data_IF_940686579652
#
_entry.id   IF_940686579652
#
_cell.length_a   1.000
_cell.length_b   1.000
_cell.length_c   1.000
_cell.angle_alpha   90.00
_cell.angle_beta   90.00
_cell.angle_gamma   90.00
#
_symmetry.space_group_name_H-M   'P 1'
#
loop_
_entity.id
_entity.type
_entity.pdbx_description
1 polymer ?
#
# COMPACT_ATOMS: atom_id res chain seq x y z
N UNK A 1 -4.79 24.39 -6.91
CA UNK A 1 -3.63 24.98 -6.45
C UNK A 1 -3.25 25.84 -5.62
N UNK A 2 -4.02 25.94 -4.82
CA UNK A 2 -3.66 26.28 -3.38
C UNK A 2 -3.19 25.26 -2.44
N UNK A 3 -4.03 23.99 -2.44
CA UNK A 3 -3.60 23.08 -1.55
C UNK A 3 -2.52 22.70 -1.89
N UNK A 4 -2.27 22.15 -3.29
CA UNK A 4 -0.62 21.66 -3.82
C UNK A 4 0.47 22.14 -3.32
N UNK A 5 0.28 23.39 -3.23
CA UNK A 5 1.17 24.71 -2.92
C UNK A 5 1.41 24.43 -1.39
N UNK A 6 0.37 24.35 -0.72
CA UNK A 6 0.47 24.33 1.09
C UNK A 6 1.17 23.05 1.50
N UNK A 7 0.98 21.83 0.64
CA UNK A 7 1.17 20.63 0.92
C UNK A 7 2.77 20.64 0.54
N UNK A 8 3.13 21.15 -0.46
CA UNK A 8 4.60 21.54 -0.54
C UNK A 8 5.19 22.40 0.41
N UNK A 9 4.51 23.32 0.80
CA UNK A 9 5.37 24.64 1.71
C UNK A 9 5.81 23.71 2.91
N UNK A 10 4.30 22.67 3.16
CA UNK A 10 4.35 22.26 4.51
C UNK A 10 5.87 20.99 4.52
N UNK A 11 5.97 20.40 3.68
CA UNK A 11 6.99 19.47 3.61
C UNK A 11 8.17 20.11 3.57
N UNK A 12 8.47 21.06 2.71
CA UNK A 12 9.75 21.54 2.81
C UNK A 12 10.04 22.26 3.79
N UNK A 13 8.75 22.29 5.10
CA UNK A 13 9.03 22.85 6.26
C UNK A 13 9.56 21.93 7.26
N UNK A 14 9.10 20.77 7.31
CA UNK A 14 9.29 19.31 7.84
C UNK A 14 10.54 18.58 7.93
N UNK A 15 11.22 18.60 6.58
CA UNK A 15 12.37 17.65 6.12
C UNK A 15 13.77 18.48 6.58
N UNK A 16 14.73 17.80 6.27
CA UNK A 16 15.92 18.03 6.90
C UNK A 16 16.37 18.78 6.16
N UNK A 17 17.86 19.50 6.35
CA UNK A 17 18.75 20.19 5.82
C UNK A 17 19.02 20.08 4.93
N UNK A 18 19.83 18.70 4.59
CA UNK A 18 20.08 18.09 2.96
C UNK A 18 18.55 18.59 1.80
N UNK A 19 17.62 18.08 2.24
CA UNK A 19 16.60 18.25 1.03
C UNK A 19 16.07 19.69 0.59
N UNK A 20 16.41 20.67 1.96
CA UNK A 20 15.97 22.14 1.57
C UNK A 20 17.29 22.55 0.42
N UNK A 21 18.07 21.69 0.75
CA UNK A 21 19.85 22.49 -0.04
C UNK A 21 19.37 22.31 -1.47
N UNK A 22 19.29 20.88 -1.82
CA UNK A 22 18.89 20.65 -3.08
C UNK A 22 17.70 20.99 -3.32
N UNK A 23 16.79 21.14 -3.20
CA UNK A 23 15.57 22.03 -3.75
C UNK A 23 15.81 23.44 -3.70
N UNK A 24 16.40 23.85 -2.84
CA UNK A 24 16.70 25.46 -3.26
C UNK A 24 18.39 25.67 -4.58
N UNK A 25 19.05 24.54 -4.09
CA UNK A 25 19.54 24.39 -5.89
C UNK A 25 19.37 24.67 -7.04
N UNK A 26 18.04 23.55 -7.07
CA UNK A 26 17.35 23.36 -8.60
C UNK A 26 16.73 24.43 -8.48
N UNK A 27 15.86 25.83 -7.60
CA UNK A 27 15.36 26.42 -8.10
C UNK A 27 16.43 27.56 -8.25
N UNK A 28 17.55 28.10 -7.48
CA UNK A 28 18.62 28.32 -7.85
C UNK A 28 18.95 28.43 -9.46
N UNK A 29 19.54 27.36 -9.57
CA UNK A 29 20.90 27.25 -11.08
C UNK A 29 19.83 26.94 -11.85
N UNK A 30 18.45 26.23 -11.89
CA UNK A 30 17.48 26.03 -13.11
C UNK A 30 16.30 27.01 -13.40
N UNK A 31 16.12 27.79 -12.24
CA UNK A 31 14.56 28.38 -12.22
C UNK A 31 13.53 27.93 -11.34
N UNK A 32 13.45 25.90 -11.71
CA UNK A 32 12.66 25.79 -11.34
C UNK A 32 12.99 24.58 -10.68
N UNK A 33 12.15 23.72 -9.78
CA UNK A 33 12.58 22.15 -9.32
C UNK A 33 11.58 21.13 -10.30
N UNK A 34 12.33 20.22 -10.67
CA UNK A 34 11.95 19.39 -11.87
C UNK A 34 10.96 18.30 -10.46
N UNK A 35 10.17 17.95 -10.74
CA UNK A 35 9.01 16.91 -10.46
C UNK A 35 9.50 15.56 -9.78
N UNK A 36 10.73 15.40 -10.34
CA UNK A 36 11.19 13.79 -9.55
C UNK A 36 11.75 14.32 -8.27
N UNK A 37 12.62 15.54 -8.34
CA UNK A 37 13.08 16.20 -7.35
C UNK A 37 12.06 16.76 -6.07
N UNK A 38 11.36 17.02 -6.38
CA UNK A 38 9.98 17.72 -5.67
C UNK A 38 9.34 15.99 -4.82
N UNK A 39 9.30 15.59 -5.61
CA UNK A 39 8.73 14.03 -4.88
C UNK A 39 9.52 13.45 -4.27
N UNK A 40 10.56 13.72 -4.29
CA UNK A 40 11.86 12.88 -3.24
C UNK A 40 12.39 13.51 -1.66
N UNK A 41 11.27 14.96 -1.92
CA UNK A 41 10.90 16.16 -0.72
C UNK A 41 9.70 15.67 -0.04
N UNK A 42 8.90 14.82 -0.61
CA UNK A 42 7.34 14.82 -0.11
C UNK A 42 7.88 13.63 0.65
N UNK A 43 6.92 14.05 1.93
CA UNK A 43 6.56 12.18 2.55
C UNK A 43 5.79 11.81 1.84
N UNK A 44 5.84 10.23 2.59
CA UNK A 44 5.12 9.17 1.67
C UNK A 44 3.42 9.52 1.89
N UNK A 45 2.91 10.15 3.03
CA UNK A 45 1.50 10.65 2.80
C UNK A 45 1.26 11.99 2.03
N UNK A 46 2.02 12.59 1.71
CA UNK A 46 2.17 13.84 0.98
C UNK A 46 2.17 13.23 -0.30
N UNK A 47 3.16 12.67 -0.84
CA UNK A 47 2.60 11.85 -2.17
C UNK A 47 1.70 11.18 -2.32
N UNK A 48 1.06 10.51 -1.43
CA UNK A 48 -0.71 10.10 -1.79
C UNK A 48 -1.58 11.08 -1.70
N UNK A 49 -1.12 12.13 -0.98
CA UNK A 49 -2.13 13.19 -1.56
C UNK A 49 -2.04 14.19 -2.71
N UNK A 50 -0.69 14.18 -2.81
CA UNK A 50 -0.40 14.38 -4.73
C UNK A 50 -0.93 13.99 -5.30
N UNK A 51 -0.75 12.49 -5.78
CA UNK A 51 -1.83 12.05 -6.39
C UNK A 51 -3.12 12.10 -6.68
N UNK A 52 -3.97 12.27 -5.22
CA UNK A 52 -5.05 12.67 -5.09
C UNK A 52 -5.55 13.47 -5.99
N UNK A 53 -4.82 15.12 -5.84
CA UNK A 53 -4.70 16.02 -6.68
C UNK A 53 -4.49 16.55 -8.11
N UNK A 54 -4.07 15.55 -8.89
CA UNK A 54 -3.48 15.02 -9.92
C UNK A 54 -4.82 14.92 -10.97
N UNK A 55 -4.30 15.56 -12.12
CA UNK A 55 -5.59 15.50 -12.90
C UNK A 55 -6.14 14.38 -13.52
N UNK A 56 -7.59 13.84 -13.83
CA UNK A 56 -8.52 12.53 -13.63
C UNK A 56 -6.96 11.79 -14.95
N UNK A 57 -6.83 12.07 -16.04
CA UNK A 57 -5.73 11.85 -16.97
C UNK A 57 -4.73 11.27 -16.57
N UNK A 58 -3.97 12.46 -16.09
CA UNK A 58 -2.53 11.49 -15.78
C UNK A 58 -2.33 10.84 -14.84
N UNK A 59 -3.19 10.53 -13.62
CA UNK A 59 -3.99 9.64 -12.90
C UNK A 59 -4.10 8.44 -13.25
N UNK A 60 -4.91 8.37 -14.53
CA UNK A 60 -5.12 7.45 -15.28
C UNK A 60 -4.18 6.96 -15.42
N UNK A 61 -3.22 7.26 -16.37
CA UNK A 61 -2.29 6.58 -17.27
C UNK A 61 -1.30 6.43 -15.80
N UNK A 62 -1.20 7.01 -14.72
CA UNK A 62 -0.17 5.90 -13.76
C UNK A 62 -0.63 4.62 -12.68
N UNK A 63 -2.30 4.44 -12.81
CA UNK A 63 -3.01 3.88 -12.36
C UNK A 63 -2.82 2.77 -13.55
N UNK A 64 -2.58 2.74 -14.87
CA UNK A 64 -3.02 1.65 -16.00
C UNK A 64 -1.68 0.96 -15.85
N UNK A 65 -0.52 1.31 -15.31
CA UNK A 65 0.83 0.75 -15.43
C UNK A 65 0.89 -0.40 -14.18
N UNK A 66 0.08 -0.17 -13.35
CA UNK A 66 -0.35 -1.02 -12.49
C UNK A 66 -1.17 -2.08 -12.52
N UNK A 67 -1.80 -1.81 -13.77
CA UNK A 67 -3.14 -2.82 -14.45
C UNK A 67 -4.22 -2.34 -13.20
N UNK A 68 -4.21 -1.12 -12.77
CA UNK A 68 -5.79 -0.58 -11.88
C UNK A 68 -6.24 0.34 -12.60
N UNK A 69 -7.62 1.18 -11.99
CA UNK A 69 -7.94 2.10 -12.27
C UNK A 69 -7.52 3.26 -11.35
N UNK A 70 -7.85 4.38 -11.60
CA UNK A 70 -7.18 5.73 -10.53
C UNK A 70 -7.93 5.68 -9.04
N UNK A 71 -8.79 5.35 -8.93
CA UNK A 71 -9.74 4.81 -7.53
C UNK A 71 -9.20 3.71 -6.55
N UNK A 72 -8.61 2.79 -7.43
CA UNK A 72 -7.96 1.46 -6.78
C UNK A 72 -6.71 1.77 -6.19
N UNK A 73 -5.63 2.88 -6.95
CA UNK A 73 -4.24 3.43 -7.25
C UNK A 73 -4.51 3.95 -5.79
N UNK A 74 -5.51 4.59 -5.82
CA UNK A 74 -5.44 6.02 -4.96
C UNK A 74 -5.64 5.31 -3.21
N UNK A 75 -6.92 4.19 -3.01
CA UNK A 75 -7.13 3.23 -2.23
C UNK A 75 -5.77 2.92 -1.97
N UNK A 76 -5.03 2.21 -2.72
CA UNK A 76 -4.09 1.62 -2.51
C UNK A 76 -2.81 2.04 -1.61
N UNK A 77 -2.48 3.32 -2.43
CA UNK A 77 -1.47 4.45 -1.65
C UNK A 77 -2.05 4.56 -0.50
N UNK A 78 -3.25 4.78 -0.16
CA UNK A 78 -3.47 5.62 1.26
C UNK A 78 -3.19 4.57 2.25
N UNK A 79 -3.71 3.29 1.74
CA UNK A 79 -3.72 2.38 2.99
C UNK A 79 -1.94 2.11 2.93
N UNK A 80 -1.39 2.14 2.29
CA UNK A 80 -0.10 1.64 2.46
C UNK A 80 0.83 3.23 3.26
N UNK A 81 -0.10 4.24 2.88
CA UNK A 81 0.81 5.10 4.26
C UNK A 81 0.14 4.89 5.53
N UNK A 82 -1.16 4.27 5.70
CA UNK A 82 -1.57 3.64 6.89
C UNK A 82 -0.84 2.58 7.44
N UNK A 83 -0.76 1.26 6.99
CA UNK A 83 0.26 0.57 7.17
C UNK A 83 1.77 1.01 7.37
N UNK A 84 1.88 1.88 6.86
CA UNK A 84 3.91 1.98 7.19
C UNK A 84 3.71 3.56 8.31
N UNK A 85 2.38 3.95 8.55
CA UNK A 85 2.64 4.73 9.64
C UNK A 85 2.49 4.09 11.29
N UNK A 86 1.78 3.04 10.97
CA UNK A 86 1.25 1.77 12.04
C UNK A 86 2.85 0.98 12.47
N UNK A 87 3.64 0.48 10.99
CA UNK A 87 5.35 0.23 11.24
C UNK A 87 6.23 1.03 11.77
N UNK A 88 6.05 2.53 11.65
CA UNK A 88 7.09 3.49 11.74
C UNK A 88 6.72 4.03 13.54
N UNK A 89 5.60 3.88 14.39
CA UNK A 89 5.28 3.60 15.04
C UNK A 89 5.27 2.15 16.23
N UNK A 90 6.10 1.28 15.73
CA UNK A 90 6.60 0.33 16.08
C UNK A 90 4.95 -1.19 16.62
N UNK A 91 4.16 -0.18 16.36
CA UNK A 91 2.47 -0.86 16.22
C UNK A 91 2.88 -2.12 15.31
N UNK A 92 1.39 -3.07 15.86
CA UNK A 92 1.60 -4.57 15.37
C UNK A 92 0.42 -4.24 14.09
N UNK A 93 1.43 -4.17 12.49
CA UNK A 93 1.26 -3.92 11.62
C UNK A 93 0.07 -5.39 11.08
N UNK A 94 0.29 -6.71 11.70
CA UNK A 94 -0.22 -7.94 10.94
C UNK A 94 -1.67 -8.32 11.60
N UNK A 95 -2.20 -7.49 12.25
CA UNK A 95 -3.71 -7.04 13.16
C UNK A 95 -4.30 -5.67 12.69
N UNK A 96 -3.38 -4.94 12.26
CA UNK A 96 -4.05 -3.51 12.23
C UNK A 96 -5.08 -3.57 10.92
N UNK A 97 -6.06 -2.72 11.37
CA UNK A 97 -7.50 -3.07 10.21
C UNK A 97 -7.36 -1.37 9.97
N UNK A 98 -7.76 -1.11 9.22
CA UNK A 98 -7.91 0.65 8.33
C UNK A 98 -9.24 0.77 7.62
N UNK A 99 -10.08 1.11 8.48
CA UNK A 99 -11.42 0.69 8.17
C UNK A 99 -11.53 1.80 7.06
N UNK A 100 -10.95 3.07 7.01
CA UNK A 100 -11.33 4.67 5.89
C UNK A 100 -10.99 4.14 4.89
N UNK A 101 -10.33 3.32 4.34
CA UNK A 101 -9.89 3.13 3.13
C UNK A 101 -10.36 1.46 3.05
N UNK A 102 -10.73 0.94 1.92
CA UNK A 102 -11.20 -0.09 1.60
C UNK A 102 -10.79 -0.58 0.13
N UNK A 103 -10.10 -1.89 -0.06
CA UNK A 103 -9.66 -2.55 -1.26
C UNK A 103 -11.26 -2.73 -2.07
N UNK A 104 -11.31 -2.53 -3.44
CA UNK A 104 -12.36 -2.60 -4.42
C UNK A 104 -12.67 -4.06 -4.47
N UNK A 105 -14.08 -4.50 -4.36
CA UNK A 105 -14.22 -5.99 -4.31
C UNK A 105 -14.27 -6.60 -6.37
N UNK A 106 -14.07 -5.78 -7.30
CA UNK A 106 -13.63 -5.98 -8.79
C UNK A 106 -12.18 -6.07 -8.88
N UNK A 107 -11.34 -6.28 -7.93
CA UNK A 107 -10.09 -6.33 -8.11
C UNK A 107 -9.86 -7.87 -8.95
N UNK A 108 -9.89 -8.26 -9.63
CA UNK A 108 -9.50 -9.70 -10.49
C UNK A 108 -8.94 -10.91 -9.42
N UNK A 109 -7.41 -10.46 -8.44
CA UNK A 109 -7.31 -11.44 -7.80
C UNK A 109 -7.83 -11.98 -7.08
N UNK A 110 -9.64 -11.49 -6.35
CA UNK A 110 -10.20 -11.70 -5.51
C UNK A 110 -10.99 -13.14 -6.14
N UNK A 111 -11.04 -13.45 -7.54
CA UNK A 111 -11.81 -14.51 -7.99
C UNK A 111 -10.55 -15.76 -7.92
N UNK A 112 -9.71 -15.72 -7.97
CA UNK A 112 -8.36 -16.60 -7.64
C UNK A 112 -8.14 -16.88 -6.26
N UNK A 113 -8.26 -16.03 -4.80
CA UNK A 113 -7.97 -16.00 -4.00
C UNK A 113 -8.72 -17.05 -2.90
N UNK A 114 -9.92 -17.11 -3.54
CA UNK A 114 -11.31 -18.10 -2.87
C UNK A 114 -11.83 -17.56 -1.75
N UNK A 115 -11.44 -16.00 -1.02
CA UNK A 115 -11.60 -15.20 0.25
C UNK A 115 -12.96 -16.10 1.18
N UNK A 116 -13.29 -16.17 1.80
CA UNK A 116 -14.53 -16.39 2.75
C UNK A 116 -15.42 -15.69 2.20
N UNK A 117 -16.94 -15.71 2.22
CA UNK A 117 -17.74 -14.71 2.49
C UNK A 117 -18.79 -14.52 3.49
N UNK A 118 -19.25 -13.54 3.70
CA UNK A 118 -20.22 -13.81 4.49
C UNK A 118 -22.17 -14.04 3.54
N UNK A 119 -22.60 -14.64 4.80
CA UNK A 119 -24.38 -14.72 3.78
C UNK A 119 -24.84 -13.37 2.65
N UNK A 120 -24.66 -12.38 3.13
CA UNK A 120 -24.89 -11.69 1.98
C UNK A 120 -23.95 -11.15 0.73
N UNK A 121 -23.13 -11.66 0.53
CA UNK A 121 -21.68 -12.12 0.07
C UNK A 121 -20.85 -11.09 -0.26
N UNK A 122 -20.78 -10.48 0.78
CA UNK A 122 -19.36 -9.64 0.97
C UNK A 122 -17.87 -10.52 1.48
N UNK A 123 -17.14 -9.74 1.21
CA UNK A 123 -15.48 -10.72 1.60
C UNK A 123 -15.92 -10.65 2.96
N UNK A 124 -15.35 -11.97 3.73
CA UNK A 124 -14.67 -11.56 5.10
C UNK A 124 -13.48 -10.50 5.47
N UNK A 125 -12.64 -10.87 4.39
CA UNK A 125 -11.21 -10.65 4.49
C UNK A 125 -10.30 -9.52 3.27
N UNK A 126 -9.41 -9.37 3.35
CA UNK A 126 -8.81 -8.41 2.11
C UNK A 126 -9.12 -7.19 1.45
N UNK A 127 -10.20 -6.67 2.84
CA UNK A 127 -10.60 -5.20 2.44
C UNK A 127 -10.06 -3.72 2.88
N UNK A 128 -9.46 -4.04 4.24
CA UNK A 128 -8.63 -3.55 5.16
C UNK A 128 -7.69 -3.73 6.12
N UNK A 129 -7.42 -5.11 5.98
CA UNK A 129 -6.79 -5.99 6.47
C UNK A 129 -5.60 -6.31 6.70
N UNK A 130 -4.69 -7.35 7.16
CA UNK A 130 -3.23 -7.97 6.53
C UNK A 130 -2.96 -8.52 4.78
N UNK A 131 -4.48 -9.17 4.65
CA UNK A 131 -4.30 -9.83 3.50
C UNK A 131 -4.64 -8.40 2.44
N UNK A 132 -5.30 -7.54 2.76
CA UNK A 132 -5.43 -6.40 1.68
C UNK A 132 -3.90 -5.64 1.00
N UNK A 133 -3.13 -5.47 2.67
CA UNK A 133 -1.66 -5.03 2.39
C UNK A 133 -0.90 -6.36 1.71
N UNK A 134 -0.70 -7.36 1.33
CA UNK A 134 -0.24 -8.64 0.66
C UNK A 134 -0.99 -8.42 -0.96
N UNK A 135 -2.13 -7.94 -0.67
CA UNK A 135 -2.69 -7.80 -2.17
C UNK A 135 -2.39 -6.77 -2.90
N UNK A 136 -2.13 -5.20 -2.00
CA UNK A 136 -1.88 -4.21 -2.52
C UNK A 136 -0.13 -4.37 -3.18
N UNK A 137 1.02 -5.34 -1.78
CA UNK A 137 2.00 -5.47 -2.50
C UNK A 137 2.35 -6.29 -4.15
N UNK A 138 1.49 -7.39 -4.08
CA UNK A 138 1.76 -8.29 -5.52
C UNK A 138 1.01 -6.66 -6.57
N UNK A 139 0.29 -5.88 -6.35
CA UNK A 139 0.75 -4.87 -7.40
C UNK A 139 1.13 -4.25 -7.37
N UNK A 140 1.76 -3.71 -6.88
CA UNK A 140 2.94 -2.44 -6.47
C UNK A 140 4.54 -2.62 -6.46
N UNK A 141 4.78 -4.31 -5.70
CA UNK A 141 5.58 -3.83 -5.54
C UNK A 141 6.79 -5.08 -7.22
N UNK A 142 8.02 -5.06 -7.56
CA UNK A 142 7.93 -6.08 -8.56
C UNK A 142 8.05 -6.96 -8.15
N UNK A 143 8.22 -8.49 -8.81
CA UNK A 143 7.39 -9.69 -9.13
C UNK A 143 8.67 -10.68 -8.29
N UNK A 144 10.16 -9.98 -7.84
CA UNK A 144 11.19 -10.70 -7.44
C UNK A 144 11.12 -9.97 -6.13
N UNK A 145 10.27 -8.81 -5.52
CA UNK A 145 10.71 -7.98 -4.38
C UNK A 145 9.32 -8.92 -3.56
N UNK A 146 8.24 -8.88 -4.29
CA UNK A 146 6.79 -9.67 -3.94
C UNK A 146 7.47 -11.02 -3.75
N UNK A 147 7.65 -12.04 -4.48
CA UNK A 147 8.30 -13.02 -3.92
C UNK A 147 8.69 -13.19 -3.13
N UNK A 148 9.87 -12.56 -2.46
CA UNK A 148 10.60 -12.63 -1.26
C UNK A 148 10.08 -12.56 -0.26
N UNK A 149 9.15 -11.36 0.04
CA UNK A 149 7.86 -11.14 0.82
C UNK A 149 7.01 -12.02 1.37
N UNK A 150 5.93 -12.43 0.03
CA UNK A 150 5.93 -13.91 0.49
C UNK A 150 6.35 -14.54 1.13
N UNK A 151 6.91 -15.42 0.45
CA UNK A 151 8.17 -16.41 1.22
C UNK A 151 8.35 -16.20 2.72
N UNK A 152 8.86 -15.54 2.98
CA UNK A 152 9.21 -14.42 4.39
C UNK A 152 7.68 -14.92 4.95
N UNK A 153 6.87 -14.42 4.58
CA UNK A 153 5.44 -14.20 5.69
C UNK A 153 4.86 -15.74 5.69
N UNK A 154 4.79 -16.56 4.72
CA UNK A 154 4.51 -18.31 4.37
C UNK A 154 5.63 -18.80 5.49
N UNK A 155 6.83 -18.39 5.72
CA UNK A 155 7.76 -19.16 6.34
C UNK A 155 7.57 -19.21 7.94
N UNK A 156 7.15 -17.76 8.33
CA UNK A 156 7.06 -17.25 9.69
C UNK A 156 5.41 -17.42 9.71
N UNK A 157 4.42 -17.87 8.93
CA UNK A 157 3.11 -18.25 9.13
C UNK A 157 3.30 -19.99 9.26
N UNK A 158 4.25 -20.62 9.12
CA UNK A 158 4.38 -22.16 9.54
C UNK A 158 4.68 -22.18 10.74
N UNK A 159 5.98 -21.17 10.96
CA UNK A 159 6.35 -21.31 12.40
C UNK A 159 5.47 -21.17 13.33
N UNK A 160 4.58 -20.08 13.37
CA UNK A 160 3.58 -19.99 14.60
C UNK A 160 3.02 -21.07 14.37
N UNK A 161 2.75 -21.78 13.66
CA UNK A 161 1.79 -22.98 13.59
C UNK A 161 2.58 -24.23 14.20
N UNK A 162 3.85 -24.51 14.51
CA UNK A 162 4.74 -25.06 15.34
C UNK A 162 4.68 -24.73 16.88
N UNK A 163 4.29 -23.19 17.14
CA UNK A 163 4.64 -23.16 18.42
C UNK A 163 3.13 -23.11 19.13
N UNK A 164 2.27 -22.23 18.20
CA UNK A 164 0.68 -22.18 18.56
C UNK A 164 -0.24 -23.13 18.96
N UNK A 165 -1.10 -23.06 19.31
CA UNK A 165 -1.83 -24.44 19.28
C UNK A 165 -3.18 -23.85 18.51
N UNK A 166 -3.84 -24.91 18.01
CA UNK A 166 -5.11 -24.62 17.03
C UNK A 166 -5.81 -23.65 17.27
N UNK A 167 -6.41 -23.07 18.69
CA UNK A 167 -7.53 -22.27 18.57
C UNK A 167 -6.68 -20.94 17.93
N UNK A 168 -5.72 -20.42 18.99
CA UNK A 168 -4.63 -19.50 19.13
C UNK A 168 -4.11 -19.37 17.55
N UNK A 169 -3.71 -20.01 16.49
CA UNK A 169 -3.27 -20.02 15.28
C UNK A 169 -4.90 -19.98 14.59
N UNK A 170 -5.79 -20.07 14.64
CA UNK A 170 -7.27 -19.55 14.10
C UNK A 170 -7.70 -17.96 14.00
N UNK A 171 -7.24 -17.65 15.32
CA UNK A 171 -7.10 -15.94 15.49
C UNK A 171 -6.36 -15.13 14.54
N UNK A 172 -4.66 -15.87 14.98
CA UNK A 172 -3.83 -15.43 13.75
C UNK A 172 -4.98 -15.01 12.49
N UNK A 173 -5.34 -16.20 12.27
CA UNK A 173 -5.90 -16.14 10.08
C UNK A 173 -6.73 -15.28 10.12
N UNK A 174 -7.93 -15.21 11.57
CA UNK A 174 -9.16 -14.36 11.44
C UNK A 174 -8.09 -12.69 11.44
N UNK A 175 -7.73 -12.59 12.71
CA UNK A 175 -7.25 -11.33 12.46
C UNK A 175 -6.15 -10.70 11.25
N UNK A 176 -5.31 -11.26 10.73
CA UNK A 176 -4.32 -11.09 9.24
C UNK A 176 -5.43 -11.36 8.45
N UNK A 177 -6.33 -11.70 7.91
CA UNK A 177 -7.18 -12.79 7.04
C UNK A 177 -6.78 -13.67 5.96
N UNK A 178 -5.17 -14.18 6.38
CA UNK A 178 -4.34 -15.05 5.86
C UNK A 178 -5.06 -16.29 5.47
N UNK A 179 -6.28 -16.43 5.64
CA UNK A 179 -7.34 -18.05 5.48
C UNK A 179 -7.11 -18.18 3.93
N UNK A 180 -7.50 -19.16 3.58
CA UNK A 180 -6.89 -19.82 2.53
C UNK A 180 -6.18 -20.31 1.13
N UNK A 181 -6.65 -19.42 -0.11
CA UNK A 181 -5.55 -19.30 -0.80
C UNK A 181 -4.13 -18.31 -1.44
N UNK A 182 -4.03 -17.41 -0.32
CA UNK A 182 -3.53 -16.33 -0.29
C UNK A 182 -1.59 -16.64 -0.31
N UNK A 183 -1.40 -18.07 -0.62
CA UNK A 183 0.09 -18.04 -1.32
C UNK A 183 0.11 -18.15 -2.52
N UNK A 184 -0.83 -18.71 -3.29
CA UNK A 184 -1.26 -18.28 -4.92
C UNK A 184 -0.86 -17.33 -5.34
N UNK A 185 -0.99 -16.17 -4.61
CA UNK A 185 -0.34 -14.84 -5.31
C UNK A 185 0.87 -14.96 -5.72
N UNK A 186 1.79 -15.76 -5.36
CA UNK A 186 3.04 -15.61 -6.37
C UNK A 186 2.78 -16.22 -7.66
N UNK A 187 2.42 -17.23 -7.87
CA UNK A 187 2.20 -17.98 -8.90
C UNK A 187 1.37 -16.82 -9.79
N UNK A 188 0.73 -16.33 -9.56
CA UNK A 188 -0.11 -15.07 -10.55
C UNK A 188 0.24 -13.86 -11.24
N UNK A 189 0.15 -14.17 -12.39
CA UNK A 189 0.49 -13.28 -13.26
C UNK A 189 0.41 -11.85 -12.69
N UNK A 190 1.43 -10.61 -12.71
CA UNK A 190 0.83 -9.68 -12.38
C UNK A 190 0.13 -8.64 -13.86
N UNK A 191 -1.18 -8.40 -13.51
CA UNK A 191 -2.41 -7.78 -14.46
C UNK A 191 -1.39 -6.00 -15.26
#
# INVERSE_FOLDING_TARGET
ISTCKELLEDSLREESKSYRDYIAHNARVYGHVPLWALIRALSFGNTSKFLKLMKGTDRAEIAAEYGLGSSELCNMTEMLVGHRNIAAHGERVFCAHLPAVRLSDNLPVWKSLQVPRFSDGRRKYGKCDFLALVVIFKYMLPKEEFSVFLRRTAAETEELKRVLPPFAMRRVYEETGLSGAWRKLDAMKKY
#
